data_IF_851392938802
#
_entry.id   IF_851392938802
#
_cell.length_a   1.000
_cell.length_b   1.000
_cell.length_c   1.000
_cell.angle_alpha   90.00
_cell.angle_beta   90.00
_cell.angle_gamma   90.00
#
_symmetry.space_group_name_H-M   'P 1'
#
loop_
_entity.id
_entity.type
_entity.pdbx_description
1 polymer ?
#
# COMPACT_ATOMS: atom_id res chain seq x y z
N UNK A 1 -5.87 16.31 10.88
CA UNK A 1 -6.74 16.23 9.83
C UNK A 1 -6.24 14.80 9.21
N UNK A 2 -7.10 13.79 8.73
CA UNK A 2 -6.96 12.84 7.47
C UNK A 2 -6.48 12.94 6.10
N UNK A 3 -5.44 12.33 5.80
CA UNK A 3 -5.48 12.14 4.51
C UNK A 3 -4.54 13.75 3.87
N UNK A 4 -3.42 13.54 4.57
CA UNK A 4 -2.41 14.76 4.07
C UNK A 4 -1.11 13.83 2.98
N UNK A 5 -1.25 12.33 2.26
CA UNK A 5 -0.40 11.73 1.65
C UNK A 5 -1.37 11.63 0.19
N UNK A 6 -1.30 12.11 -1.01
CA UNK A 6 -1.90 12.04 -1.72
C UNK A 6 -1.11 10.98 -2.69
N UNK A 7 0.18 10.23 -2.42
CA UNK A 7 0.33 9.20 -3.28
C UNK A 7 1.54 8.20 -2.50
N UNK A 8 0.76 6.78 -2.54
CA UNK A 8 1.91 5.81 -1.46
C UNK A 8 2.13 5.14 -2.64
N UNK A 9 3.60 4.78 -2.20
CA UNK A 9 4.39 3.50 -3.38
C UNK A 9 5.25 3.03 -2.26
N UNK A 10 4.26 1.63 -2.83
CA UNK A 10 4.48 0.18 -1.55
C UNK A 10 5.52 -0.75 -2.53
N UNK A 11 6.28 -1.47 -1.96
CA UNK A 11 6.91 -2.43 -2.41
C UNK A 11 6.65 -4.05 -1.55
N UNK A 12 6.19 -4.42 -2.57
CA UNK A 12 5.33 -6.23 -1.57
C UNK A 12 6.30 -7.03 -2.03
N UNK A 13 7.29 -7.61 -0.73
CA UNK A 13 7.87 -8.38 -1.10
C UNK A 13 7.47 -9.86 -1.35
N UNK A 14 7.36 -11.27 -1.95
CA UNK A 14 7.10 -12.36 -2.22
C UNK A 14 7.43 -13.31 -1.03
N UNK A 15 7.45 -12.31 0.59
CA UNK A 15 7.79 -13.54 1.52
C UNK A 15 6.38 -13.45 2.37
N UNK A 16 6.58 -14.27 3.49
CA UNK A 16 5.72 -14.76 4.42
C UNK A 16 6.57 -14.30 5.77
N UNK A 17 5.87 -13.22 6.36
CA UNK A 17 6.59 -12.64 7.42
C UNK A 17 6.13 -13.42 8.90
N UNK A 18 4.47 -14.22 8.86
CA UNK A 18 3.96 -15.50 10.01
C UNK A 18 3.51 -14.01 11.44
N UNK A 19 4.25 -12.64 11.57
CA UNK A 19 4.14 -11.97 12.63
C UNK A 19 4.61 -10.68 12.34
N UNK A 20 4.18 -9.62 13.19
CA UNK A 20 4.82 -8.10 12.78
C UNK A 20 3.89 -7.04 13.22
N UNK A 21 4.23 -5.66 12.45
CA UNK A 21 3.30 -4.34 12.31
C UNK A 21 2.90 -4.96 10.85
N UNK A 22 1.17 -4.47 11.38
CA UNK A 22 0.25 -4.18 10.34
C UNK A 22 -0.21 -2.97 9.67
N UNK A 23 0.88 -2.69 8.91
CA UNK A 23 0.77 -1.28 8.05
C UNK A 23 -0.72 0.05 7.99
N UNK A 24 -1.03 -1.09 7.79
CA UNK A 24 -2.96 0.03 7.16
C UNK A 24 -3.89 -1.23 8.60
N UNK A 25 -3.39 -1.61 9.39
CA UNK A 25 -4.29 -1.97 10.57
C UNK A 25 -4.86 -0.37 11.41
N UNK A 26 -6.59 -0.43 11.06
CA UNK A 26 -7.23 0.83 11.05
C UNK A 26 -7.43 1.70 10.46
N UNK A 27 -7.12 1.29 9.29
CA UNK A 27 -6.85 2.25 7.80
C UNK A 27 -8.01 1.80 6.91
N UNK A 28 -9.21 2.28 6.80
CA UNK A 28 -9.99 2.31 5.36
C UNK A 28 -9.47 3.10 4.62
N UNK A 29 -8.47 2.54 3.88
CA UNK A 29 -8.21 3.33 2.31
C UNK A 29 -8.83 3.76 1.47
N UNK A 30 -9.67 2.57 1.08
CA UNK A 30 -10.80 2.97 0.40
C UNK A 30 -12.10 3.93 0.56
N UNK A 31 -12.40 3.91 2.19
CA UNK A 31 -13.26 5.04 2.79
C UNK A 31 -12.42 6.80 2.79
N UNK A 32 -10.91 6.49 2.54
CA UNK A 32 -10.68 7.99 2.49
C UNK A 32 -10.24 8.38 1.24
N UNK A 33 -10.66 7.80 0.09
CA UNK A 33 -10.91 7.90 -1.01
C UNK A 33 -9.45 7.59 -1.92
N UNK A 34 -8.32 6.79 -1.38
CA UNK A 34 -7.79 5.96 -2.05
C UNK A 34 -7.96 5.21 -3.20
N UNK A 35 -8.12 5.03 -3.99
CA UNK A 35 -7.80 4.03 -5.38
C UNK A 35 -6.58 3.34 -6.13
N UNK A 36 -6.12 2.43 -6.31
CA UNK A 36 -5.03 1.81 -7.09
C UNK A 36 -5.00 2.81 -8.40
N UNK A 37 -3.31 2.72 -8.94
CA UNK A 37 -2.89 3.86 -10.00
C UNK A 37 -2.24 2.60 -10.65
N UNK A 38 -0.93 1.87 -10.20
CA UNK A 38 -0.09 1.28 -10.40
C UNK A 38 -0.07 -0.38 -9.96
N UNK A 39 0.48 -1.30 -10.95
CA UNK A 39 1.10 -2.44 -10.09
C UNK A 39 1.69 -2.99 -10.92
N UNK A 40 3.12 -3.12 -10.43
CA UNK A 40 4.39 -3.51 -11.61
C UNK A 40 5.21 -4.56 -10.81
N UNK A 41 5.03 -5.77 -11.18
CA UNK A 41 5.71 -6.61 -11.22
C UNK A 41 7.23 -6.45 -11.21
N UNK A 42 8.19 -6.48 -10.34
CA UNK A 42 9.43 -6.70 -10.24
C UNK A 42 10.08 -7.94 -9.83
N UNK A 43 11.59 -8.56 -9.79
CA UNK A 43 11.94 -9.96 -9.56
C UNK A 43 11.73 -10.23 -8.33
N UNK A 44 11.80 -9.15 -7.00
CA UNK A 44 12.25 -9.30 -5.61
C UNK A 44 10.79 -8.96 -5.05
N UNK A 45 9.69 -8.00 -5.54
CA UNK A 45 8.75 -7.21 -5.20
C UNK A 45 7.29 -7.19 -6.03
N UNK A 46 6.38 -6.54 -5.90
CA UNK A 46 5.59 -6.14 -6.94
C UNK A 46 5.50 -4.54 -6.16
N UNK A 47 5.64 -3.47 -7.03
CA UNK A 47 5.30 -1.99 -6.87
C UNK A 47 3.80 -1.95 -7.66
N UNK A 48 3.34 -0.94 -5.87
CA UNK A 48 1.99 -1.03 -6.04
C UNK A 48 1.67 0.64 -5.41
N UNK A 49 1.40 1.72 -6.95
CA UNK A 49 1.10 2.89 -6.69
C UNK A 49 -0.44 2.97 -6.33
N UNK A 50 -0.65 3.74 -5.02
CA UNK A 50 -2.18 4.17 -4.61
C UNK A 50 -2.29 5.65 -4.46
N UNK A 51 -3.12 6.40 -4.90
CA UNK A 51 -3.45 7.68 -4.82
C UNK A 51 -4.66 7.95 -4.45
N UNK A 52 -5.02 9.25 -4.35
CA UNK A 52 -6.30 9.88 -3.24
C UNK A 52 -6.29 10.52 -4.55
#
# INVERSE_FOLDING_TARGET
MAGAIDEIHLAVSPVILGQGENLFAGVDLPGLGYRLAEVVPAKLATHVVIVR
#
